data_IF_958807077379
#
_entry.id   IF_958807077379
#
_cell.length_a   1.000
_cell.length_b   1.000
_cell.length_c   1.000
_cell.angle_alpha   90.00
_cell.angle_beta   90.00
_cell.angle_gamma   90.00
#
_symmetry.space_group_name_H-M   'P 1'
#
loop_
_entity.id
_entity.type
_entity.pdbx_description
1 polymer ?
#
# COMPACT_ATOMS: atom_id res chain seq x y z
N UNK A 1 20.37 -3.38 -18.74
CA UNK A 1 19.72 -2.13 -18.73
C UNK A 1 18.51 -3.25 -17.57
N UNK A 2 18.26 -2.42 -16.59
CA UNK A 2 17.38 -2.66 -15.40
C UNK A 2 16.29 -3.01 -16.14
N UNK A 3 15.43 -4.17 -16.01
CA UNK A 3 13.91 -4.36 -16.47
C UNK A 3 12.74 -3.16 -15.78
N UNK A 4 12.11 -1.79 -16.29
CA UNK A 4 11.24 -1.34 -15.59
C UNK A 4 9.72 -1.86 -15.08
N UNK A 5 9.62 -1.68 -13.62
CA UNK A 5 8.43 -1.87 -13.04
C UNK A 5 7.96 -0.97 -12.68
N UNK A 6 6.35 -0.74 -11.88
CA UNK A 6 5.62 0.13 -11.59
C UNK A 6 5.65 -0.09 -10.24
N UNK A 7 5.66 0.54 -9.28
CA UNK A 7 5.60 0.63 -7.69
C UNK A 7 4.15 1.16 -7.69
N UNK A 8 2.84 0.56 -6.26
CA UNK A 8 2.36 1.37 -5.73
C UNK A 8 2.76 1.95 -4.50
N UNK A 9 3.17 3.16 -4.05
CA UNK A 9 3.57 3.91 -2.94
C UNK A 9 2.79 4.79 -2.07
N UNK A 10 2.32 4.34 -1.42
CA UNK A 10 1.45 5.29 -0.11
C UNK A 10 2.13 5.98 0.84
N UNK A 11 3.56 5.85 0.27
CA UNK A 11 4.60 6.22 2.23
C UNK A 11 4.30 5.03 3.46
N UNK A 12 3.29 4.47 3.25
CA UNK A 12 3.23 3.54 4.61
C UNK A 12 4.31 2.58 4.40
N UNK A 13 4.60 1.52 5.67
CA UNK A 13 5.37 0.85 5.58
C UNK A 13 5.50 -0.48 4.92
N UNK A 14 4.26 -1.10 4.51
CA UNK A 14 3.60 -1.96 3.38
C UNK A 14 4.39 -1.19 2.11
N UNK A 15 4.20 -0.32 1.61
CA UNK A 15 4.56 -0.01 0.50
C UNK A 15 5.81 0.44 0.23
N UNK A 16 6.50 0.88 1.11
CA UNK A 16 7.88 1.14 1.71
C UNK A 16 8.72 -0.26 1.20
N UNK A 17 8.18 -0.98 1.87
CA UNK A 17 8.51 -2.67 2.47
C UNK A 17 8.71 -3.67 0.60
N UNK A 18 7.49 -3.01 0.00
CA UNK A 18 7.52 -3.58 -1.07
C UNK A 18 8.14 -3.15 -2.58
N UNK A 19 8.23 -2.17 -2.31
CA UNK A 19 9.10 -1.04 -3.39
C UNK A 19 10.75 -1.58 -2.91
N UNK A 20 11.42 -1.64 -1.85
CA UNK A 20 12.18 -1.97 -1.37
C UNK A 20 12.77 -3.65 -2.43
N UNK A 21 11.84 -4.46 -1.61
CA UNK A 21 11.54 -5.62 -2.61
C UNK A 21 11.66 -5.51 -4.07
N UNK A 22 10.90 -5.10 -4.86
CA UNK A 22 11.03 -5.03 -6.13
C UNK A 22 12.24 -4.69 -6.49
N UNK A 23 12.75 -3.19 -6.09
CA UNK A 23 14.72 -2.80 -5.82
C UNK A 23 15.67 -4.07 -6.20
N UNK A 24 15.32 -4.94 -4.65
CA UNK A 24 16.21 -6.22 -4.94
C UNK A 24 16.03 -6.90 -5.55
N UNK A 25 14.96 -7.22 -6.29
CA UNK A 25 14.91 -8.05 -7.30
C UNK A 25 15.63 -7.37 -8.77
N UNK A 26 15.89 -6.17 -9.35
CA UNK A 26 17.01 -5.90 -9.83
C UNK A 26 15.87 -5.21 -10.58
N UNK A 27 15.25 -4.72 -10.44
CA UNK A 27 14.03 -3.66 -11.54
C UNK A 27 14.34 -2.30 -11.12
N UNK A 28 14.17 -1.59 -12.21
CA UNK A 28 13.98 0.24 -12.18
C UNK A 28 12.69 0.25 -11.73
N UNK A 29 12.33 0.95 -10.63
CA UNK A 29 11.05 1.32 -10.10
C UNK A 29 10.66 2.92 -11.05
N UNK A 30 9.09 2.41 -11.19
CA UNK A 30 8.31 4.04 -11.19
C UNK A 30 7.57 3.81 -10.51
N UNK A 31 7.51 4.67 -9.24
CA UNK A 31 6.74 4.67 -8.24
C UNK A 31 5.10 5.68 -8.52
N UNK A 32 3.89 4.99 -8.05
CA UNK A 32 2.89 5.80 -8.33
C UNK A 32 2.12 5.99 -6.85
N UNK A 33 2.04 7.26 -6.64
CA UNK A 33 1.08 7.44 -5.39
C UNK A 33 0.04 8.11 -6.24
N UNK A 34 -1.22 7.96 -5.40
CA UNK A 34 -2.26 8.72 -5.34
C UNK A 34 -3.33 9.33 -4.52
N UNK A 35 -3.27 10.84 -4.66
CA UNK A 35 -4.03 11.18 -3.79
C UNK A 35 -5.20 11.55 -3.95
N UNK A 36 -6.22 10.62 -3.14
CA UNK A 36 -7.65 10.52 -3.35
C UNK A 36 -8.75 10.95 -2.45
N UNK A 37 -8.20 11.90 -2.20
CA UNK A 37 -9.05 12.63 -0.74
C UNK A 37 -8.89 11.94 0.60
N UNK A 38 -7.79 11.33 0.43
CA UNK A 38 -7.42 10.93 2.02
C UNK A 38 -7.24 12.08 3.22
N UNK A 39 -8.24 11.81 4.46
CA UNK A 39 -7.92 12.50 5.81
C UNK A 39 -6.20 12.53 5.79
N UNK A 40 -5.30 11.54 5.44
CA UNK A 40 -3.71 11.42 6.23
C UNK A 40 -3.25 11.46 4.96
N UNK A 41 -3.47 13.08 4.18
CA UNK A 41 -2.53 13.48 3.05
C UNK A 41 -1.20 13.46 3.26
N UNK A 42 -0.53 13.37 4.66
CA UNK A 42 0.64 13.02 5.32
C UNK A 42 1.32 12.13 4.91
N UNK A 43 0.62 10.72 4.34
CA UNK A 43 1.18 10.09 3.90
C UNK A 43 1.84 10.16 2.09
N UNK A 44 1.25 11.18 1.67
CA UNK A 44 2.01 11.71 0.08
C UNK A 44 3.18 12.28 0.38
N UNK A 45 4.02 13.22 1.41
CA UNK A 45 5.10 13.69 1.62
C UNK A 45 6.24 12.45 2.56
N UNK A 46 5.68 11.06 2.58
CA UNK A 46 6.18 10.13 3.33
C UNK A 46 6.54 9.35 2.25
N UNK A 47 5.67 9.29 1.55
CA UNK A 47 5.94 8.60 -0.36
C UNK A 47 6.90 9.35 -0.94
N UNK A 48 6.98 10.84 -0.90
CA UNK A 48 8.15 11.41 -1.45
C UNK A 48 9.64 10.95 -0.91
N UNK A 49 9.34 10.87 0.40
CA UNK A 49 10.53 10.99 1.00
C UNK A 49 11.21 9.52 1.05
N UNK A 50 10.38 8.41 0.54
CA UNK A 50 10.59 6.69 0.45
C UNK A 50 10.93 6.70 -0.72
N UNK A 51 10.51 7.26 -1.97
CA UNK A 51 10.64 7.40 -3.21
C UNK A 51 12.16 7.84 -3.53
N UNK A 52 12.38 8.90 -2.44
CA UNK A 52 13.89 9.91 -2.99
C UNK A 52 15.20 8.71 -2.39
N UNK A 53 14.68 8.13 -1.01
CA UNK A 53 15.62 7.16 -0.42
C UNK A 53 15.73 6.00 -1.17
N UNK A 54 14.69 5.72 -1.92
CA UNK A 54 14.89 3.92 -2.59
C UNK A 54 15.34 4.39 -4.05
N UNK A 55 15.78 5.76 -4.82
CA UNK A 55 16.13 5.87 -6.14
C UNK A 55 15.23 5.72 -6.94
N UNK A 56 14.14 5.30 -6.76
CA UNK A 56 13.14 5.18 -8.39
C UNK A 56 13.90 6.64 -8.83
N UNK A 57 13.34 6.21 -10.35
CA UNK A 57 13.32 6.22 -11.70
C UNK A 57 12.79 7.22 -11.84
N UNK A 58 11.46 7.51 -11.44
CA UNK A 58 10.28 8.41 -11.25
C UNK A 58 9.43 8.19 -10.10
N UNK A 59 8.71 9.22 -9.72
CA UNK A 59 7.74 9.50 -8.76
C UNK A 59 6.83 10.50 -9.64
N UNK A 60 5.44 9.64 -9.92
CA UNK A 60 4.32 10.35 -9.80
C UNK A 60 2.90 10.38 -9.12
N UNK A 61 2.67 11.44 -8.66
CA UNK A 61 1.62 11.90 -7.96
C UNK A 61 0.13 11.97 -8.89
N UNK A 62 -0.69 11.37 -8.59
CA UNK A 62 -2.16 11.52 -9.27
C UNK A 62 -3.23 12.00 -8.50
N UNK A 63 -4.13 12.96 -8.86
CA UNK A 63 -4.91 13.52 -8.09
C UNK A 63 -6.34 12.36 -8.56
N UNK A 64 -7.20 11.53 -7.52
CA UNK A 64 -8.38 10.76 -8.12
C UNK A 64 -9.69 11.08 -6.66
N UNK A 65 -10.14 12.11 -6.72
CA UNK A 65 -10.94 12.24 -6.26
C UNK A 65 -12.19 11.19 -5.66
N UNK A 66 -11.49 10.41 -4.70
CA UNK A 66 -12.71 9.38 -4.40
C UNK A 66 -13.90 9.84 -3.53
N UNK A 67 -13.36 10.90 -2.79
CA UNK A 67 -14.34 11.59 -1.64
C UNK A 67 -15.48 11.81 -2.19
N UNK A 68 -15.65 12.66 -3.45
CA UNK A 68 -16.94 12.27 -4.16
C UNK A 68 -17.97 11.68 -4.03
N UNK A 69 -17.49 9.96 -4.01
CA UNK A 69 -17.83 8.89 -4.12
C UNK A 69 -18.35 8.83 -2.79
N UNK A 70 -17.90 9.03 -1.72
CA UNK A 70 -17.87 8.83 -0.33
C UNK A 70 -17.86 7.64 0.40
N UNK A 71 -18.58 6.81 1.67
CA UNK A 71 -18.35 5.74 1.49
C UNK A 71 -17.27 5.27 2.62
N UNK A 72 -16.82 6.22 3.44
CA UNK A 72 -15.89 5.44 3.86
C UNK A 72 -15.29 6.65 5.13
N UNK A 73 -14.49 6.40 5.80
CA UNK A 73 -14.10 7.11 7.28
C UNK A 73 -13.06 7.74 6.73
N UNK A 74 -11.98 7.25 5.84
CA UNK A 74 -10.96 7.73 5.21
C UNK A 74 -11.29 8.75 4.40
N UNK A 75 -12.31 8.89 3.70
CA UNK A 75 -12.87 10.13 2.63
C UNK A 75 -14.27 10.87 2.84
N UNK A 76 -14.77 11.05 4.42
CA UNK A 76 -15.91 11.51 5.08
C UNK A 76 -15.69 11.80 6.02
N UNK A 77 -16.24 12.76 7.11
CA UNK A 77 -16.33 13.31 8.05
C UNK A 77 -16.46 11.53 9.44
N UNK A 78 -16.77 10.85 8.85
CA UNK A 78 -17.06 9.70 9.72
C UNK A 78 -15.98 9.66 10.57
N UNK A 79 -16.39 9.06 12.42
CA UNK A 79 -14.72 8.97 13.04
C UNK A 79 -14.37 8.10 12.59
N UNK A 80 -13.19 8.11 12.41
CA UNK A 80 -11.70 6.78 12.53
C UNK A 80 -11.70 5.74 13.98
N UNK A 81 -12.25 5.07 14.08
CA UNK A 81 -12.28 3.63 15.21
C UNK A 81 -10.61 3.91 15.84
N UNK A 82 -10.62 4.19 17.35
CA UNK A 82 -9.76 3.93 17.86
C UNK A 82 -9.97 2.99 18.94
N UNK A 83 -8.93 2.27 19.50
CA UNK A 83 -8.89 1.07 20.41
C UNK A 83 -9.62 0.27 20.16
N UNK A 84 -10.64 -0.48 18.91
CA UNK A 84 -10.96 -1.61 18.86
C UNK A 84 -10.16 -3.05 19.37
N UNK A 85 -11.14 -3.60 19.89
CA UNK A 85 -10.36 -4.92 20.44
C UNK A 85 -9.89 -5.55 19.54
N UNK A 86 -8.41 -5.45 19.35
CA UNK A 86 -7.50 -6.26 18.23
C UNK A 86 -7.85 -7.92 18.86
N UNK A 87 -8.62 -8.56 17.95
CA UNK A 87 -8.97 -10.18 17.47
C UNK A 87 -7.66 -10.63 17.52
N UNK A 88 -7.53 -12.10 18.42
CA UNK A 88 -6.17 -12.37 18.09
C UNK A 88 -6.22 -13.28 17.07
N UNK A 89 -4.85 -13.24 16.26
CA UNK A 89 -4.77 -13.56 14.93
C UNK A 89 -5.17 -12.83 13.39
N UNK A 90 -5.05 -11.18 13.54
CA UNK A 90 -4.96 -10.28 13.10
C UNK A 90 -6.77 -10.46 11.69
N UNK A 91 -7.11 -11.50 11.96
CA UNK A 91 -8.72 -11.44 11.61
C UNK A 91 -9.27 -11.20 12.41
N UNK A 92 -10.01 -9.70 11.24
CA UNK A 92 -11.14 -8.90 11.27
C UNK A 92 -11.87 -10.14 10.49
N UNK A 93 -12.40 -11.07 11.48
CA UNK A 93 -13.06 -12.29 10.77
C UNK A 93 -14.37 -12.20 10.10
N UNK A 94 -14.66 -12.93 8.98
CA UNK A 94 -15.65 -12.60 8.02
C UNK A 94 -16.89 -12.33 9.26
N UNK A 95 -17.16 -12.56 10.02
CA UNK A 95 -18.24 -12.66 11.18
C UNK A 95 -18.25 -10.71 11.56
N UNK A 96 -17.18 -10.45 11.23
CA UNK A 96 -17.52 -8.36 11.65
C UNK A 96 -17.77 -7.23 10.69
N UNK A 97 -17.82 -7.55 9.09
CA UNK A 97 -18.34 -7.28 8.57
C UNK A 97 -17.26 -6.16 7.53
N UNK A 98 -17.10 -5.60 7.08
CA UNK A 98 -16.21 -4.51 5.94
C UNK A 98 -15.85 -3.25 6.52
N UNK A 99 -15.02 -3.08 7.62
CA UNK A 99 -14.69 -1.85 7.97
C UNK A 99 -14.71 -0.57 7.54
N UNK A 100 -15.28 0.49 8.72
CA UNK A 100 -15.78 1.47 8.00
C UNK A 100 -14.56 2.39 7.27
N UNK A 101 -13.40 2.14 7.43
CA UNK A 101 -12.02 2.48 6.83
C UNK A 101 -11.95 1.91 5.28
N UNK A 102 -12.17 0.92 5.04
CA UNK A 102 -12.32 0.55 3.55
C UNK A 102 -13.32 1.44 2.49
N UNK A 103 -12.40 1.96 1.98
CA UNK A 103 -12.82 2.68 0.66
C UNK A 103 -13.26 1.82 -0.24
N UNK A 104 -14.58 2.50 -1.16
CA UNK A 104 -15.56 1.27 -2.12
C UNK A 104 -14.26 1.45 -3.17
N UNK A 105 -14.04 -0.16 -3.42
CA UNK A 105 -12.78 -0.25 -4.93
C UNK A 105 -11.96 0.45 -5.28
N UNK A 106 -11.49 1.20 -3.84
CA UNK A 106 -10.15 1.71 -4.14
C UNK A 106 -8.95 1.10 -4.45
N UNK A 107 -8.59 -0.13 -3.92
CA UNK A 107 -7.34 -0.57 -4.94
C UNK A 107 -7.27 -1.31 -6.05
N UNK A 108 -9.03 -1.70 -7.11
CA UNK A 108 -9.25 -1.45 -8.03
C UNK A 108 -8.88 -0.22 -8.90
N UNK A 109 -9.28 1.10 -8.42
CA UNK A 109 -8.83 2.33 -9.34
C UNK A 109 -7.56 2.46 -9.12
N UNK A 110 -6.26 2.41 -7.94
CA UNK A 110 -5.02 2.55 -7.84
C UNK A 110 -4.30 1.40 -8.93
N UNK A 111 -4.85 0.15 -8.84
CA UNK A 111 -4.17 -1.10 -9.82
C UNK A 111 -4.66 -0.69 -11.45
N UNK A 112 -5.68 0.28 -11.49
CA UNK A 112 -6.16 0.49 -13.21
C UNK A 112 -5.24 1.67 -13.30
N UNK A 113 -5.06 2.84 -12.36
CA UNK A 113 -4.18 3.51 -12.79
C UNK A 113 -2.67 2.97 -13.14
N UNK A 114 -2.00 2.44 -11.86
CA UNK A 114 -0.73 1.45 -12.01
C UNK A 114 -0.30 1.18 -13.63
N UNK A 115 -1.97 -0.08 -13.76
CA UNK A 115 -1.52 -0.30 -15.21
C UNK A 115 -1.45 0.50 -16.36
N UNK A 116 -2.34 1.93 -16.58
CA UNK A 116 -2.07 2.84 -17.53
C UNK A 116 -0.77 3.62 -17.55
N UNK A 117 -0.25 3.62 -16.09
CA UNK A 117 1.35 4.05 -16.41
C UNK A 117 2.06 2.96 -16.55
N UNK A 118 1.98 1.89 -16.23
CA UNK A 118 2.62 0.63 -16.75
C UNK A 118 2.70 0.75 -17.95
N UNK A 119 1.96 0.73 -18.69
CA UNK A 119 1.73 0.85 -20.23
C UNK A 119 2.62 1.79 -20.83
N UNK A 120 2.44 3.30 -20.16
CA UNK A 120 3.47 4.24 -20.66
C UNK A 120 4.75 4.15 -20.42
N UNK A 121 5.04 3.39 -19.53
CA UNK A 121 6.87 3.22 -19.32
C UNK A 121 6.98 2.66 -19.81
N UNK A 122 6.61 1.10 -20.33
CA UNK A 122 6.88 0.06 -20.75
C UNK A 122 7.09 -1.23 -19.59
N UNK A 123 6.33 -0.68 -18.54
CA UNK A 123 6.95 -1.74 -17.96
C UNK A 123 5.57 -3.33 -17.82
N UNK A 124 5.92 -4.54 -17.70
CA UNK A 124 5.12 -5.32 -17.58
C UNK A 124 4.89 -5.71 -16.29
N UNK A 125 5.50 -5.17 -15.15
CA UNK A 125 5.85 -5.28 -13.84
C UNK A 125 5.33 -4.67 -13.07
N UNK A 126 4.10 -4.57 -12.22
CA UNK A 126 3.58 -3.80 -11.13
C UNK A 126 3.29 -4.65 -9.76
N UNK A 127 4.01 -3.47 -8.81
CA UNK A 127 4.15 -4.26 -7.86
C UNK A 127 3.14 -3.11 -7.01
N UNK A 128 2.66 -4.36 -5.84
CA UNK A 128 1.63 -3.54 -4.77
C UNK A 128 1.50 -4.36 -3.61
N UNK A 129 1.74 -3.36 -2.31
CA UNK A 129 2.18 -4.15 -0.67
C UNK A 129 0.67 -4.55 -0.14
N UNK A 130 -0.24 -5.06 -1.09
CA UNK A 130 -1.97 -5.76 -0.28
C UNK A 130 -0.99 -7.17 0.39
N UNK A 131 -1.63 -6.87 1.68
CA UNK A 131 -1.13 -7.83 2.41
C UNK A 131 -3.10 -8.70 3.02
N UNK A 132 -2.82 -9.72 2.98
CA UNK A 132 -3.94 -10.71 3.08
C UNK A 132 -4.19 -11.31 4.77
N UNK A 133 -2.80 -11.64 5.48
CA UNK A 133 -2.50 -12.07 6.99
C UNK A 133 -2.75 -11.03 7.64
N UNK A 134 -2.73 -9.69 8.09
CA UNK A 134 -2.87 -9.07 9.32
C UNK A 134 -4.78 -8.01 8.62
N UNK A 135 -5.38 -9.15 7.63
CA UNK A 135 -6.50 -8.52 7.06
C UNK A 135 -7.21 -8.11 7.61
N UNK A 136 -7.63 -6.56 6.95
CA UNK A 136 -8.87 -5.61 7.89
C UNK A 136 -10.18 -6.56 7.67
N UNK A 137 -10.25 -7.04 6.32
CA UNK A 137 -11.44 -7.42 5.86
C UNK A 137 -11.63 -7.29 4.14
N UNK A 138 -10.79 -6.36 3.90
CA UNK A 138 -11.27 -5.40 2.45
C UNK A 138 -10.79 -6.45 1.10
N UNK A 139 -11.85 -6.66 0.52
CA UNK A 139 -12.06 -7.69 -0.47
C UNK A 139 -11.33 -7.42 -1.90
N UNK A 140 -10.70 -6.17 -1.65
CA UNK A 140 -9.97 -5.72 -3.19
C UNK A 140 -8.44 -5.85 -2.13
N UNK A 141 -7.79 -6.82 -1.63
CA UNK A 141 -6.27 -7.23 -1.14
C UNK A 141 -6.49 -8.26 -1.16
N UNK A 142 -7.53 -9.62 -1.76
CA UNK A 142 -7.40 -10.94 -2.26
C UNK A 142 -6.93 -11.44 -2.98
N UNK A 143 -5.67 -12.83 -2.97
CA UNK A 143 -5.42 -13.58 -3.94
C UNK A 143 -6.26 -13.63 -5.44
N UNK A 144 -7.62 -13.95 -5.29
CA UNK A 144 -8.49 -13.83 -6.21
C UNK A 144 -8.54 -12.64 -6.82
N UNK A 145 -8.84 -11.39 -6.41
CA UNK A 145 -8.94 -10.36 -6.38
C UNK A 145 -7.57 -9.88 -7.41
N UNK A 146 -6.03 -9.88 -7.02
CA UNK A 146 -5.20 -9.91 -7.65
C UNK A 146 -5.48 -10.87 -9.33
N UNK A 147 -5.18 -11.98 -8.83
CA UNK A 147 -5.57 -13.16 -9.67
C UNK A 147 -6.54 -12.63 -11.02
N UNK A 148 -7.95 -12.16 -11.01
CA UNK A 148 -8.63 -11.29 -11.78
C UNK A 148 -8.14 -10.32 -12.47
N UNK A 149 -7.58 -9.43 -11.62
CA UNK A 149 -7.07 -7.99 -12.11
C UNK A 149 -5.86 -8.03 -13.19
N UNK A 150 -5.24 -9.57 -12.70
CA UNK A 150 -4.15 -9.80 -13.78
C UNK A 150 -4.16 -10.48 -14.75
N UNK A 151 -5.49 -10.71 -15.11
CA UNK A 151 -6.75 -11.31 -16.03
C UNK A 151 -6.68 -9.97 -17.05
N UNK A 152 -7.45 -9.42 -16.55
CA UNK A 152 -8.01 -7.90 -17.10
C UNK A 152 -6.92 -7.24 -17.88
N UNK A 153 -5.91 -6.85 -16.89
CA UNK A 153 -4.39 -6.28 -17.66
C UNK A 153 -4.32 -6.98 -18.63
N UNK A 154 -3.66 -7.97 -18.92
CA UNK A 154 -4.00 -8.53 -20.19
C UNK A 154 -4.59 -8.65 -21.30
N UNK A 155 -5.59 -8.80 -20.61
CA UNK A 155 -7.04 -8.97 -21.53
C UNK A 155 -7.30 -6.99 -22.37
N UNK A 156 -7.38 -5.61 -21.93
CA UNK A 156 -7.67 -4.83 -21.90
C UNK A 156 -6.68 -3.78 -22.42
N UNK A 157 -5.17 -4.34 -22.75
CA UNK A 157 -4.17 -3.58 -22.88
C UNK A 157 -3.53 -3.21 -23.99
N UNK A 158 -2.86 -2.46 -24.89
CA UNK A 158 -2.70 -2.92 -26.33
C UNK A 158 -1.39 -3.81 -26.00
N UNK A 159 -0.51 -3.67 -25.16
CA UNK A 159 0.39 -4.28 -24.85
C UNK A 159 0.08 -6.16 -24.82
N UNK A 160 -0.73 -6.44 -24.18
CA UNK A 160 -1.76 -7.46 -23.99
C UNK A 160 -2.00 -7.95 -25.14
N UNK A 161 -2.95 -7.66 -25.79
CA UNK A 161 -3.27 -7.87 -27.02
C UNK A 161 -2.74 -7.91 -27.85
N UNK A 162 -0.99 -7.43 -28.53
CA UNK A 162 -0.75 -7.55 -29.48
C UNK A 162 0.62 -8.16 -28.99
N UNK A 163 0.73 -8.98 -27.69
CA UNK A 163 1.52 -9.37 -27.11
C UNK A 163 2.73 -9.15 -26.80
N UNK A 164 3.00 -7.83 -26.92
CA UNK A 164 4.66 -7.60 -26.83
C UNK A 164 4.73 -7.70 -25.10
N UNK A 165 3.98 -7.22 -24.35
CA UNK A 165 4.36 -7.61 -22.86
C UNK A 165 3.15 -8.81 -22.12
N UNK A 166 3.62 -9.15 -21.38
CA UNK A 166 2.69 -10.24 -20.38
C UNK A 166 2.52 -9.38 -19.25
N UNK A 167 1.76 -8.88 -18.28
CA UNK A 167 1.19 -8.26 -17.41
C UNK A 167 1.41 -8.75 -16.06
N UNK A 168 2.47 -8.60 -15.30
CA UNK A 168 2.50 -10.14 -13.87
C UNK A 168 2.24 -8.35 -12.95
N UNK A 169 1.12 -8.74 -11.92
CA UNK A 169 1.04 -8.17 -10.44
C UNK A 169 1.26 -8.92 -9.29
N UNK A 170 2.81 -8.47 -8.76
CA UNK A 170 3.46 -8.43 -8.00
C UNK A 170 2.88 -8.53 -6.30
N UNK A 171 2.56 -9.50 -5.25
CA UNK A 171 2.56 -9.09 -4.26
C UNK A 171 3.13 -9.35 -3.22
N UNK A 172 4.10 -9.41 -3.00
CA UNK A 172 5.34 -9.85 -1.91
C UNK A 172 5.04 -9.84 -0.87
N UNK A 173 3.78 -9.10 -0.17
CA UNK A 173 3.59 -9.29 1.02
C UNK A 173 2.32 -10.01 1.66
N UNK A 174 1.71 -10.50 0.45
CA UNK A 174 0.43 -10.90 0.46
C UNK A 174 0.21 -12.13 1.66
N UNK A 175 1.11 -12.93 1.95
CA UNK A 175 1.31 -14.18 3.20
C UNK A 175 2.11 -13.63 4.30
N UNK A 176 2.95 -12.61 4.41
CA UNK A 176 3.79 -12.21 5.39
C UNK A 176 2.84 -11.45 6.75
N UNK A 177 2.77 -11.56 7.70
CA UNK A 177 3.01 -11.04 9.15
C UNK A 177 3.40 -9.72 9.16
N UNK A 178 3.18 -8.54 9.59
CA UNK A 178 3.41 -7.65 9.95
C UNK A 178 4.83 -7.28 10.36
N UNK A 179 5.06 -8.39 11.41
CA UNK A 179 6.99 -8.59 11.76
C UNK A 179 7.60 -9.20 11.28
N UNK A 180 7.28 -10.09 9.90
CA UNK A 180 7.52 -10.61 8.68
C UNK A 180 8.20 -9.34 7.60
N UNK A 181 6.93 -8.20 7.23
CA UNK A 181 7.17 -7.20 6.51
C UNK A 181 8.44 -6.45 7.01
N UNK A 182 8.54 -6.07 8.60
CA UNK A 182 9.04 -5.42 8.94
C UNK A 182 10.87 -5.58 8.97
N UNK A 183 11.23 -7.42 9.51
CA UNK A 183 12.13 -8.12 9.07
C UNK A 183 12.72 -7.64 7.62
N UNK A 184 12.19 -7.75 7.02
CA UNK A 184 12.12 -7.71 5.73
C UNK A 184 12.51 -6.96 4.76
N UNK A 185 11.86 -5.39 4.97
CA UNK A 185 12.27 -4.14 5.02
C UNK A 185 13.49 -3.98 5.38
N UNK A 186 13.45 -3.70 6.79
CA UNK A 186 14.90 -3.90 7.51
C UNK A 186 16.03 -4.23 7.01
N UNK A 187 16.34 -5.81 6.63
CA UNK A 187 16.84 -6.65 5.55
C UNK A 187 17.27 -5.61 4.67
N UNK A 188 16.37 -4.89 3.68
CA UNK A 188 16.52 -4.40 2.82
C UNK A 188 16.67 -2.94 2.65
N UNK A 189 17.03 -2.58 3.96
CA UNK A 189 17.54 -0.99 4.37
C UNK A 189 16.72 -0.21 4.41
N UNK A 190 15.38 -0.12 4.03
CA UNK A 190 13.74 0.49 4.92
C UNK A 190 14.07 1.19 5.81
N UNK A 191 14.39 2.83 5.63
CA UNK A 191 13.78 3.41 6.69
C UNK A 191 12.55 3.63 6.75
N UNK A 192 12.22 2.95 8.13
CA UNK A 192 11.01 3.26 8.37
C UNK A 192 10.73 4.44 9.29
N UNK A 193 11.52 5.27 9.88
CA UNK A 193 11.12 6.84 10.38
C UNK A 193 10.70 7.71 8.85
N UNK A 194 10.92 6.94 7.61
CA UNK A 194 10.32 8.19 6.82
C UNK A 194 8.77 8.09 6.03
N UNK A 195 8.78 6.52 6.81
CA UNK A 195 7.21 6.19 6.63
C UNK A 195 5.61 6.65 7.30
N UNK A 196 4.83 6.82 6.99
CA UNK A 196 3.62 7.65 7.52
C UNK A 196 2.01 5.91 7.91
N UNK A 197 1.99 5.40 8.71
CA UNK A 197 0.93 4.68 8.74
C UNK A 197 -0.88 5.05 9.38
N UNK A 198 -0.71 6.01 10.12
CA UNK A 198 -1.54 6.76 10.67
C UNK A 198 -3.24 6.75 10.07
N UNK A 199 -4.10 6.47 10.24
CA UNK A 199 -5.28 7.09 9.38
C UNK A 199 -5.97 8.55 9.88
N UNK A 200 -5.43 8.53 11.38
CA UNK A 200 -5.81 9.86 11.64
C UNK A 200 -4.90 10.43 12.22
N UNK A 201 -3.60 11.03 12.20
CA UNK A 201 -3.12 11.52 12.57
C UNK A 201 -3.26 13.23 13.29
N UNK A 202 -2.43 13.69 14.25
CA UNK A 202 -2.60 14.83 14.88
C UNK A 202 -2.57 15.76 13.90
N UNK A 203 -2.85 17.32 13.77
CA UNK A 203 -2.73 18.35 12.71
C UNK A 203 -1.14 18.40 12.33
N UNK A 204 0.17 18.12 13.28
CA UNK A 204 1.58 17.78 12.54
C UNK A 204 1.76 16.72 12.30
N UNK A 205 0.70 16.21 11.91
CA UNK A 205 1.54 14.74 11.49
C UNK A 205 1.76 13.61 12.38
N UNK A 206 1.72 13.90 13.39
CA UNK A 206 2.43 12.99 14.47
C UNK A 206 1.15 11.80 14.66
N UNK A 207 1.76 10.53 14.67
CA UNK A 207 0.41 9.41 14.57
C UNK A 207 0.02 9.16 15.94
N UNK A 208 -1.50 8.96 15.57
CA UNK A 208 -1.99 9.04 17.20
C UNK A 208 -2.21 7.89 17.42
N UNK A 209 -1.42 6.81 17.33
CA UNK A 209 -1.06 5.69 18.21
C UNK A 209 -2.47 4.57 18.64
N UNK A 210 -3.52 5.00 18.20
CA UNK A 210 -5.04 4.50 18.93
C UNK A 210 -5.60 4.01 17.48
N UNK A 211 -5.40 4.13 16.54
CA UNK A 211 -5.99 3.43 15.05
C UNK A 211 -5.27 1.94 14.90
N UNK A 212 -6.52 1.55 14.19
CA UNK A 212 -5.87 0.16 14.01
C UNK A 212 -4.60 0.11 13.17
N UNK A 213 -4.38 1.25 12.44
CA UNK A 213 -2.62 1.27 11.68
C UNK A 213 -1.75 1.27 12.57
N UNK A 214 -1.95 2.00 12.82
CA UNK A 214 -1.23 2.17 14.38
C UNK A 214 -0.89 1.29 15.36
N UNK A 215 -1.82 0.69 15.98
CA UNK A 215 -1.44 -0.38 16.44
C UNK A 215 -1.09 -1.95 15.67
N UNK A 216 -1.63 -1.88 14.42
CA UNK A 216 -0.68 -3.01 13.59
C UNK A 216 0.59 -2.80 13.71
N UNK A 217 1.00 -1.53 13.18
CA UNK A 217 2.13 -1.32 12.98
C UNK A 217 3.07 -1.68 14.53
N UNK A 218 2.58 -0.99 15.35
CA UNK A 218 3.50 -1.07 16.94
C UNK A 218 3.11 -2.21 17.17
N UNK A 219 2.64 -2.88 17.13
CA UNK A 219 2.36 -4.91 17.02
C UNK A 219 3.50 -5.58 16.29
N UNK A 220 3.66 -5.07 15.11
CA UNK A 220 4.38 -5.66 13.99
C UNK A 220 5.94 -5.37 14.66
N UNK A 221 6.13 -3.82 14.77
CA UNK A 221 7.45 -3.53 15.66
C UNK A 221 7.68 -4.89 16.62
N UNK A 222 7.21 -4.35 17.42
CA UNK A 222 7.54 -5.34 18.76
C UNK A 222 7.37 -7.18 18.79
N UNK A 223 6.82 -7.63 17.97
CA UNK A 223 7.25 -9.01 17.28
C UNK A 223 8.21 -8.96 16.49
N UNK A 224 8.51 -8.19 15.54
CA UNK A 224 10.09 -8.17 15.23
C UNK A 224 10.82 -7.85 15.41
N UNK A 225 11.33 -7.42 17.11
CA UNK A 225 11.97 -7.47 18.24
C UNK A 225 12.65 -6.18 17.41
N UNK A 226 11.93 -4.94 17.54
CA UNK A 226 12.43 -3.71 16.79
C UNK A 226 11.80 -2.67 17.11
N UNK A 227 12.35 -1.42 17.71
CA UNK A 227 11.63 -0.46 18.01
C UNK A 227 11.28 0.29 17.26
N UNK A 228 9.92 0.98 16.91
CA UNK A 228 9.39 1.30 15.52
C UNK A 228 9.74 3.00 15.94
N UNK A 229 10.23 3.50 14.78
CA UNK A 229 11.31 4.80 14.77
C UNK A 229 10.73 5.99 14.88
N UNK A 230 8.98 5.94 14.64
CA UNK A 230 8.24 7.18 14.49
C UNK A 230 7.39 7.47 15.63
N UNK A 231 7.32 9.22 15.95
CA UNK A 231 6.93 9.73 17.14
C UNK A 231 5.29 9.41 16.99
N UNK A 232 4.74 9.22 18.18
CA UNK A 232 3.19 8.79 18.61
C UNK A 232 2.49 10.26 20.12
N UNK A 233 1.33 10.35 20.14
CA UNK A 233 1.19 10.88 20.48
C UNK A 233 0.54 10.27 21.89
#
# INVERSE_FOLDING_TARGET
MQKPAVVLLSGGLDSATTAAIGRSMGFRLYALSVDYGQRHRFELAAAARVAKALGVARHLVLHTDLAQLGGSALTTDLAVPKDRPMQAGGTHGMAAGIPVTYVPARNTVLLALALAYAETVAAADIFVGVNAVDYSGYPDCRPEFIRAFAQLANLATKAGVEGTHRYAIHTPLIGLSKAEIIRRGAQLGVDFGLTHSCYDPADDGVACGRCDACRLRRQGFAEAGRVDPIPYV
#
